data_IF_358010579085
#
_entry.id   IF_358010579085
#
_cell.length_a   1.000
_cell.length_b   1.000
_cell.length_c   1.000
_cell.angle_alpha   90.00
_cell.angle_beta   90.00
_cell.angle_gamma   90.00
#
_symmetry.space_group_name_H-M   'P 1'
#
loop_
_entity.id
_entity.type
_entity.pdbx_description
1 polymer ?
#
# COMPACT_ATOMS: atom_id res chain seq x y z
N UNK A 1 -9.57 16.69 0.33
CA UNK A 1 -8.44 17.56 0.49
C UNK A 1 -7.03 17.60 -0.23
N UNK A 2 -6.25 18.54 -0.33
CA UNK A 2 -5.11 18.64 -1.32
C UNK A 2 -4.18 18.55 -0.17
N UNK A 3 -3.27 17.47 0.07
CA UNK A 3 -1.67 18.06 1.01
C UNK A 3 -0.88 19.48 0.46
N UNK A 4 -1.05 20.35 1.26
CA UNK A 4 -0.65 21.12 0.52
C UNK A 4 0.89 21.22 1.43
N UNK A 5 2.07 21.46 0.98
CA UNK A 5 3.60 21.82 1.36
C UNK A 5 3.39 22.41 2.82
N UNK A 6 2.39 23.39 3.35
CA UNK A 6 1.81 24.41 4.53
C UNK A 6 1.68 23.14 5.50
N UNK A 7 0.75 21.81 5.25
CA UNK A 7 0.10 20.72 6.15
C UNK A 7 1.20 19.95 6.83
N UNK A 8 2.56 20.00 5.77
CA UNK A 8 3.56 19.42 6.21
C UNK A 8 4.72 19.80 7.43
N UNK A 9 4.68 20.85 7.22
CA UNK A 9 5.94 22.29 7.81
C UNK A 9 6.05 21.54 8.94
N UNK A 10 5.40 21.17 9.58
CA UNK A 10 5.83 20.84 10.68
C UNK A 10 7.02 19.23 10.94
N UNK A 11 6.61 18.86 10.24
CA UNK A 11 7.13 17.33 9.69
C UNK A 11 8.67 17.29 9.56
N UNK A 12 9.77 17.06 9.99
CA UNK A 12 11.27 17.03 9.86
C UNK A 12 11.48 15.90 8.29
N UNK A 13 12.30 16.22 7.53
CA UNK A 13 12.22 15.24 6.68
C UNK A 13 13.13 14.20 6.99
N UNK A 14 12.96 13.16 6.80
CA UNK A 14 13.59 11.93 7.03
C UNK A 14 14.89 11.66 6.31
N UNK A 15 15.72 11.45 6.82
CA UNK A 15 17.41 11.07 6.33
C UNK A 15 17.83 9.41 6.61
N UNK A 16 16.83 8.78 7.42
CA UNK A 16 17.71 7.83 7.48
C UNK A 16 17.58 7.52 9.34
N UNK A 17 18.37 8.53 9.56
CA UNK A 17 18.92 8.37 11.19
C UNK A 17 17.95 8.93 12.84
N UNK A 18 16.42 9.69 12.09
CA UNK A 18 16.20 10.45 12.51
C UNK A 18 14.50 9.35 12.35
N UNK A 19 14.25 8.34 12.77
CA UNK A 19 12.99 7.58 12.71
C UNK A 19 11.95 8.12 13.94
N UNK A 20 12.31 8.60 14.79
CA UNK A 20 11.81 8.53 15.98
C UNK A 20 10.65 9.80 15.58
N UNK A 21 11.86 10.76 15.77
CA UNK A 21 11.39 11.68 15.64
C UNK A 21 10.24 12.81 14.15
N UNK A 22 10.99 12.08 13.04
CA UNK A 22 10.12 11.84 11.78
C UNK A 22 8.81 11.18 12.04
N UNK A 23 8.69 10.29 12.53
CA UNK A 23 7.58 9.34 12.61
C UNK A 23 6.63 9.89 13.54
N UNK A 24 6.22 10.78 14.40
CA UNK A 24 6.11 11.38 15.49
C UNK A 24 4.87 12.49 14.11
N UNK A 25 5.53 13.00 14.00
CA UNK A 25 5.35 14.02 12.69
C UNK A 25 4.57 13.71 11.50
N UNK A 26 5.04 12.33 11.14
CA UNK A 26 4.13 11.77 10.36
C UNK A 26 2.50 11.27 10.65
N UNK A 27 2.70 10.98 12.03
CA UNK A 27 1.94 10.22 12.56
C UNK A 27 0.29 11.02 12.38
N UNK A 28 0.91 12.43 12.80
CA UNK A 28 -0.25 13.31 13.08
C UNK A 28 -0.54 14.07 12.06
N UNK A 29 0.69 14.04 10.70
CA UNK A 29 -0.15 13.93 9.49
C UNK A 29 -0.98 13.00 8.52
N UNK A 30 -0.38 12.18 8.92
CA UNK A 30 -1.72 10.95 8.19
C UNK A 30 -3.03 10.79 9.18
N UNK A 31 -3.00 11.36 10.47
CA UNK A 31 -4.00 11.65 11.10
C UNK A 31 -5.07 12.29 10.66
N UNK A 32 -4.58 13.80 10.75
CA UNK A 32 -5.30 14.79 10.15
C UNK A 32 -5.29 14.83 8.40
N UNK A 33 -5.58 13.76 7.75
CA UNK A 33 -5.46 13.71 6.22
C UNK A 33 -6.48 12.06 6.19
N UNK A 34 -6.77 11.33 7.46
CA UNK A 34 -7.54 10.27 7.85
C UNK A 34 -6.81 9.53 6.68
N UNK A 35 -5.21 9.16 6.63
CA UNK A 35 -4.71 7.89 5.83
C UNK A 35 -3.74 7.03 6.61
N UNK A 36 -4.07 7.11 8.10
CA UNK A 36 -3.12 6.32 8.17
C UNK A 36 -3.15 4.81 8.02
N UNK A 37 -4.64 4.28 8.55
CA UNK A 37 -4.95 2.70 7.79
C UNK A 37 -4.60 2.41 6.40
N UNK A 38 -4.55 3.38 5.51
CA UNK A 38 -4.10 2.62 4.52
C UNK A 38 -2.34 2.71 4.35
N UNK A 39 -1.50 3.19 5.54
CA UNK A 39 -0.04 3.57 5.39
C UNK A 39 0.21 2.25 6.00
N UNK A 40 -0.56 1.98 7.61
CA UNK A 40 -0.13 0.78 8.17
C UNK A 40 -0.55 -0.32 8.00
N UNK A 41 -1.51 -0.29 6.63
CA UNK A 41 -2.23 -1.65 6.19
C UNK A 41 -3.43 -2.25 6.98
N UNK A 42 -3.81 -1.85 8.10
CA UNK A 42 -5.06 -2.00 8.68
C UNK A 42 -6.33 -1.96 7.30
N UNK A 43 -6.39 -0.95 6.51
CA UNK A 43 -7.52 -1.25 5.32
C UNK A 43 -6.75 -1.63 4.16
N UNK A 44 -7.02 -2.46 3.86
CA UNK A 44 -6.57 -3.17 2.42
C UNK A 44 -7.59 -2.73 1.60
N UNK A 45 -6.95 -2.41 0.32
CA UNK A 45 -7.59 -2.68 -0.73
C UNK A 45 -8.70 -3.46 -1.44
N UNK A 46 -10.31 -3.02 -1.27
CA UNK A 46 -11.08 -4.14 -1.26
C UNK A 46 -10.82 -4.81 -2.93
N UNK A 47 -11.44 -6.06 -2.97
CA UNK A 47 -11.37 -6.78 -4.30
C UNK A 47 -12.06 -6.41 -4.99
N UNK A 48 -11.93 -6.45 -6.41
CA UNK A 48 -13.09 -6.10 -7.21
C UNK A 48 -14.37 -7.22 -7.20
N UNK A 49 -15.70 -6.86 -6.96
CA UNK A 49 -16.42 -7.41 -6.57
C UNK A 49 -17.37 -7.41 -7.85
N UNK A 50 -17.66 -8.46 -8.89
CA UNK A 50 -18.47 -8.06 -10.10
C UNK A 50 -20.27 -8.82 -9.76
N UNK A 51 -20.81 -9.03 -10.77
CA UNK A 51 -22.33 -9.08 -10.15
C UNK A 51 -22.10 -11.15 -10.82
N UNK A 52 -20.89 -11.56 -11.13
CA UNK A 52 -21.11 -12.84 -12.05
C UNK A 52 -20.29 -13.58 -11.01
N UNK A 53 -19.31 -12.92 -10.02
CA UNK A 53 -18.87 -13.42 -8.98
C UNK A 53 -19.49 -13.72 -7.56
N UNK A 54 -20.47 -12.54 -7.01
CA UNK A 54 -21.69 -12.90 -6.76
C UNK A 54 -22.51 -13.94 -6.74
N UNK A 55 -23.25 -14.10 -7.87
CA UNK A 55 -23.86 -15.40 -8.72
C UNK A 55 -22.82 -17.04 -8.77
N UNK A 56 -21.93 -16.73 -8.70
CA UNK A 56 -21.44 -18.21 -8.86
C UNK A 56 -21.53 -19.07 -7.33
N UNK A 57 -21.31 -17.28 -6.58
CA UNK A 57 -21.08 -18.13 -4.80
C UNK A 57 -22.59 -18.85 -4.48
N UNK A 58 -23.44 -18.61 -5.36
CA UNK A 58 -25.00 -18.92 -4.74
C UNK A 58 -25.20 -20.78 -5.35
N UNK A 59 -24.50 -20.17 -6.48
CA UNK A 59 -24.68 -21.61 -7.77
C UNK A 59 -23.57 -22.71 -7.34
N UNK A 60 -23.62 -23.59 -6.45
CA UNK A 60 -23.52 -24.87 -6.19
C UNK A 60 -24.55 -25.82 -5.84
N UNK A 61 -25.70 -25.21 -6.67
CA UNK A 61 -26.80 -27.17 -6.75
C UNK A 61 -25.90 -28.09 -7.68
N UNK A 62 -25.78 -29.21 -7.12
CA UNK A 62 -25.11 -30.52 -7.73
C UNK A 62 -26.19 -30.33 -8.99
N UNK A 63 -25.67 -30.30 -10.47
CA UNK A 63 -26.95 -30.51 -11.58
C UNK A 63 -26.76 -32.07 -11.63
N UNK A 64 -28.30 -32.27 -11.41
CA UNK A 64 -27.88 -33.78 -11.92
C UNK A 64 -27.47 -34.44 -13.22
N UNK A 65 -26.64 -35.26 -13.94
CA UNK A 65 -26.66 -35.97 -14.66
C UNK A 65 -27.14 -36.33 -15.48
N UNK A 66 -27.79 -35.66 -16.35
CA UNK A 66 -28.96 -35.54 -17.82
C UNK A 66 -27.97 -36.64 -19.04
N UNK A 67 -27.98 -37.22 -19.04
CA UNK A 67 -27.80 -38.69 -19.63
C UNK A 67 -28.03 -37.72 -21.63
N UNK A 68 -26.82 -37.78 -21.91
CA UNK A 68 -26.93 -37.45 -23.41
C UNK A 68 -27.09 -36.39 -24.44
N UNK A 69 -26.22 -35.22 -24.47
CA UNK A 69 -26.13 -34.20 -24.89
C UNK A 69 -24.68 -33.57 -25.25
N UNK A 70 -24.28 -33.22 -26.93
CA UNK A 70 -22.66 -32.38 -26.49
C UNK A 70 -23.06 -31.33 -26.21
N UNK A 71 -21.75 -30.81 -25.31
CA UNK A 71 -21.55 -29.81 -24.94
C UNK A 71 -21.12 -28.84 -26.00
N UNK A 72 -21.57 -27.70 -26.63
CA UNK A 72 -20.85 -26.94 -27.99
C UNK A 72 -19.59 -25.85 -26.59
N UNK A 73 -18.65 -26.15 -26.87
CA UNK A 73 -17.53 -25.08 -26.61
C UNK A 73 -17.52 -24.06 -27.36
N UNK A 74 -18.20 -23.31 -27.22
CA UNK A 74 -17.66 -21.96 -27.33
C UNK A 74 -17.43 -20.93 -26.16
N UNK A 75 -16.21 -19.80 -26.25
CA UNK A 75 -15.57 -19.13 -25.43
C UNK A 75 -16.63 -18.18 -25.08
N UNK A 76 -17.43 -17.83 -24.36
CA UNK A 76 -18.30 -17.17 -23.93
C UNK A 76 -17.58 -16.33 -23.58
N UNK A 77 -17.09 -15.12 -24.01
CA UNK A 77 -16.06 -13.46 -23.58
C UNK A 77 -17.51 -13.38 -22.42
N UNK A 78 -17.10 -14.09 -21.48
CA UNK A 78 -18.17 -13.02 -19.98
C UNK A 78 -17.28 -12.18 -20.05
N UNK A 79 -18.53 -11.12 -20.37
CA UNK A 79 -18.31 -9.22 -19.91
C UNK A 79 -18.75 -9.26 -18.84
N UNK A 80 -17.39 -9.45 -17.83
CA UNK A 80 -17.69 -9.09 -16.31
C UNK A 80 -18.91 -7.86 -16.03
N UNK A 81 -19.67 -8.05 -15.71
CA UNK A 81 -20.93 -7.36 -15.30
C UNK A 81 -20.03 -6.04 -14.80
N UNK A 82 -20.89 -5.09 -13.97
CA UNK A 82 -20.77 -3.77 -13.59
C UNK A 82 -20.03 -4.16 -12.36
N UNK A 83 -18.71 -3.71 -11.67
CA UNK A 83 -17.94 -3.76 -10.47
C UNK A 83 -19.00 -2.80 -9.35
N UNK A 84 -19.37 -3.64 -8.51
CA UNK A 84 -20.46 -3.20 -7.53
C UNK A 84 -19.62 -2.44 -6.74
N UNK A 85 -18.27 -2.79 -5.99
CA UNK A 85 -17.89 -1.49 -4.97
C UNK A 85 -16.67 -0.86 -5.64
N UNK A 86 -17.00 -0.13 -6.93
CA UNK A 86 -16.20 0.65 -8.08
C UNK A 86 -15.87 1.77 -6.69
N UNK A 87 -16.74 2.43 -6.46
CA UNK A 87 -16.62 3.52 -5.43
C UNK A 87 -15.68 3.04 -4.23
N UNK A 88 -15.68 2.30 -3.67
CA UNK A 88 -15.19 1.95 -3.14
C UNK A 88 -13.21 1.72 -3.01
N UNK A 89 -13.76 1.04 -4.06
CA UNK A 89 -12.17 0.89 -4.35
C UNK A 89 -11.51 2.30 -4.82
N UNK A 90 -12.13 3.16 -5.51
CA UNK A 90 -11.99 4.21 -5.96
C UNK A 90 -11.99 5.60 -4.84
N UNK A 91 -12.21 5.12 -3.25
CA UNK A 91 -12.14 6.19 -2.18
C UNK A 91 -11.16 5.62 -1.37
N UNK A 92 -10.44 4.24 -1.22
CA UNK A 92 -9.34 3.61 -1.12
C UNK A 92 -7.93 4.32 -1.96
N UNK A 93 -8.16 3.98 -3.01
CA UNK A 93 -6.99 5.01 -4.03
C UNK A 93 -6.84 6.39 -4.15
N UNK A 94 -7.88 6.91 -3.08
CA UNK A 94 -7.50 8.14 -3.36
C UNK A 94 -6.97 8.45 -2.16
N UNK A 95 -7.30 7.57 -0.88
CA UNK A 95 -6.48 7.60 0.41
C UNK A 95 -5.01 7.09 0.49
N UNK A 96 -4.57 5.85 -0.66
CA UNK A 96 -3.35 5.66 -0.77
C UNK A 96 -2.72 6.53 -1.58
N UNK A 97 -2.96 7.12 -2.15
CA UNK A 97 -2.39 8.23 -3.12
C UNK A 97 -1.89 9.29 -2.10
N UNK A 98 -2.81 9.87 -1.45
CA UNK A 98 -2.69 10.79 -0.60
C UNK A 98 -1.70 11.09 0.40
N UNK A 99 -1.96 9.32 1.31
CA UNK A 99 -0.97 9.05 2.47
C UNK A 99 0.69 9.01 1.44
N UNK A 100 0.81 7.71 -0.09
CA UNK A 100 1.96 8.25 -0.39
C UNK A 100 2.54 9.64 -0.66
N UNK A 101 1.69 10.78 -1.01
CA UNK A 101 2.25 12.33 -1.20
C UNK A 101 3.11 12.70 -0.05
N UNK A 102 2.38 12.31 1.10
CA UNK A 102 2.54 12.53 2.59
C UNK A 102 4.02 11.84 2.98
N UNK A 103 4.18 10.68 2.30
CA UNK A 103 5.83 9.59 3.01
C UNK A 103 6.36 10.35 1.99
N UNK A 104 6.25 10.36 0.57
CA UNK A 104 7.43 11.06 -0.62
C UNK A 104 7.53 12.52 -0.40
N UNK A 105 6.74 13.33 0.51
CA UNK A 105 6.98 15.09 1.03
C UNK A 105 7.68 14.86 2.11
N UNK A 106 7.71 14.10 3.26
CA UNK A 106 8.41 14.16 4.05
C UNK A 106 9.61 13.95 4.15
N UNK A 107 10.37 12.76 3.02
CA UNK A 107 11.65 11.91 3.36
C UNK A 107 12.73 12.43 2.52
N UNK A 108 13.81 12.22 2.27
CA UNK A 108 15.23 12.49 1.43
C UNK A 108 15.07 11.85 -0.23
N UNK A 109 15.37 12.92 -0.87
CA UNK A 109 15.42 12.33 -2.02
C UNK A 109 16.40 11.07 -2.65
N UNK A 110 17.30 10.69 -1.19
CA UNK A 110 18.32 9.42 -1.28
C UNK A 110 17.33 8.69 -1.35
N UNK A 111 16.42 8.45 -0.19
CA UNK A 111 15.28 7.57 0.02
C UNK A 111 14.52 7.28 -0.80
N UNK A 112 13.88 8.11 -1.29
CA UNK A 112 12.88 8.37 -2.95
C UNK A 112 13.24 7.09 -3.18
N UNK A 113 14.73 7.42 -3.87
CA UNK A 113 15.02 6.22 -4.99
C UNK A 113 15.14 4.55 -4.47
N UNK A 114 15.17 4.59 -3.25
CA UNK A 114 15.13 2.66 -2.89
C UNK A 114 13.66 2.66 -2.82
N UNK A 115 12.77 3.10 -3.24
CA UNK A 115 11.00 2.85 -3.44
C UNK A 115 10.77 2.71 -4.05
N UNK A 116 11.66 2.77 -5.57
CA UNK A 116 11.33 2.35 -6.79
C UNK A 116 10.62 1.09 -6.95
N UNK A 117 9.29 0.91 -7.24
CA UNK A 117 8.48 -0.58 -7.24
C UNK A 117 7.60 -0.72 -6.25
N UNK A 118 7.53 0.56 -5.20
CA UNK A 118 6.52 0.54 -3.98
C UNK A 118 5.91 0.90 -4.94
N UNK A 119 4.02 0.47 -4.61
CA UNK A 119 3.28 0.97 -5.42
C UNK A 119 1.81 1.17 -4.48
N UNK A 120 2.21 0.83 -3.47
CA UNK A 120 1.40 1.03 -2.03
C UNK A 120 1.69 2.07 -0.98
N UNK A 121 1.11 3.04 -0.08
CA UNK A 121 1.65 3.50 0.86
C UNK A 121 1.87 2.54 1.64
N UNK A 122 1.53 1.41 2.19
CA UNK A 122 1.92 -0.08 2.95
C UNK A 122 2.96 -0.06 2.27
N UNK A 123 3.77 -0.19 1.38
CA UNK A 123 4.98 -0.65 0.84
C UNK A 123 6.30 0.08 1.24
N UNK A 124 5.77 1.30 0.51
CA UNK A 124 6.52 2.08 1.06
C UNK A 124 7.10 2.49 2.58
N UNK A 125 5.87 2.38 3.39
CA UNK A 125 5.96 2.20 5.03
C UNK A 125 6.73 1.04 5.59
N UNK A 126 6.65 -0.11 5.00
CA UNK A 126 7.55 -0.86 4.98
C UNK A 126 8.79 -1.00 4.98
N UNK A 127 9.07 -0.51 4.07
CA UNK A 127 10.23 -0.29 3.20
C UNK A 127 11.38 0.99 4.14
N UNK A 128 10.24 1.56 4.24
CA UNK A 128 11.18 2.75 5.18
C UNK A 128 11.44 2.17 6.58
N UNK A 129 10.55 1.89 7.02
CA UNK A 129 11.08 1.19 8.50
C UNK A 129 11.83 -0.38 8.48
N UNK A 130 12.40 -0.55 7.39
CA UNK A 130 13.29 -2.42 6.90
C UNK A 130 14.69 -1.91 6.98
N UNK A 131 14.94 -0.46 6.39
CA UNK A 131 15.97 -0.07 5.84
C UNK A 131 16.57 0.74 7.05
N UNK A 132 15.88 0.76 8.44
CA UNK A 132 15.89 1.75 9.67
C UNK A 132 16.96 0.61 10.50
N UNK A 133 16.36 -0.61 10.14
CA UNK A 133 17.48 -1.16 10.87
C UNK A 133 18.16 -2.16 10.89
N UNK A 134 19.37 -1.72 9.58
CA UNK A 134 20.25 -1.91 9.24
C UNK A 134 21.15 -1.38 9.68
N UNK A 135 21.41 -0.54 10.19
CA UNK A 135 22.49 0.30 10.86
C UNK A 135 23.48 -0.57 11.44
N UNK A 136 24.39 -1.21 10.54
CA UNK A 136 25.73 -2.00 10.53
C UNK A 136 26.34 -1.17 11.89
N UNK A 137 26.68 -1.68 12.98
CA UNK A 137 27.49 -1.64 14.22
C UNK A 137 29.02 -1.34 13.56
N UNK A 138 28.84 0.29 13.14
CA UNK A 138 30.98 0.33 13.06
C UNK A 138 31.64 -0.01 13.68
N UNK A 139 32.07 -1.45 13.58
CA UNK A 139 33.13 -1.88 14.33
C UNK A 139 34.10 -0.57 14.00
N UNK A 140 34.57 0.29 15.22
CA UNK A 140 36.03 0.87 15.10
C UNK A 140 36.92 0.13 15.37
N UNK A 141 37.19 -0.47 14.18
CA UNK A 141 39.14 -1.31 14.74
C UNK A 141 39.60 -0.17 14.83
N UNK A 142 40.06 0.09 16.45
CA UNK A 142 41.37 0.77 17.23
C UNK A 142 42.54 -0.13 16.52
N UNK A 143 42.85 0.14 15.57
CA UNK A 143 44.70 -0.30 15.46
C UNK A 143 45.16 0.33 16.61
N UNK A 144 45.23 -0.65 17.52
CA UNK A 144 46.61 -0.39 18.37
C UNK A 144 47.14 -1.58 18.14
N UNK A 145 48.12 -1.67 16.79
CA UNK A 145 49.86 -1.73 17.21
C UNK A 145 50.56 -0.70 17.82
N UNK A 146 51.83 -1.30 17.60
CA UNK A 146 53.19 -0.20 18.72
C UNK A 146 52.66 -0.14 20.04
N UNK A 147 53.54 -0.29 20.81
CA UNK A 147 54.66 -0.69 21.33
C UNK A 147 55.27 -1.51 22.55
#
# INVERSE_FOLDING_TARGET
MSCSSKSLAHVVKFYGSNLPLWRLGLDVALEEHEVQSVTDGTCACPPEVNLFTLKMRQVIEPVPPAEGGQIPLYPVAQTLGPIMNAEAIKEWKVKDCTARRILLATIELKLQNTLVGCKTAFQIWTRLNSNTTNVQPTTNILYNGIS
#
